data_IF_524924035002
#
_entry.id   IF_524924035002
#
_cell.length_a   1.000
_cell.length_b   1.000
_cell.length_c   1.000
_cell.angle_alpha   90.00
_cell.angle_beta   90.00
_cell.angle_gamma   90.00
#
_symmetry.space_group_name_H-M   'P 1'
#
loop_
_entity.id
_entity.type
_entity.pdbx_description
1 polymer ?
#
# COMPACT_ATOMS: atom_id res chain seq x y z
N UNK A 1 -48.98 -3.57 -34.22
CA UNK A 1 -50.45 -3.83 -33.84
C UNK A 1 -51.23 -4.65 -32.55
N UNK A 2 -51.68 -4.08 -31.66
CA UNK A 2 -51.68 -4.70 -30.18
C UNK A 2 -53.04 -4.75 -30.15
N UNK A 3 -53.84 -5.99 -30.08
CA UNK A 3 -54.97 -5.73 -28.75
C UNK A 3 -54.67 -7.32 -28.02
N UNK A 4 -55.94 -6.77 -27.00
CA UNK A 4 -56.14 -5.88 -25.35
C UNK A 4 -55.92 -6.63 -24.64
N UNK A 5 -56.08 -5.82 -23.55
CA UNK A 5 -55.98 -6.02 -22.22
C UNK A 5 -57.81 -6.16 -21.77
N UNK A 6 -57.98 -7.66 -21.08
CA UNK A 6 -59.18 -7.02 -20.21
C UNK A 6 -58.74 -7.18 -18.30
N UNK A 7 -60.03 -6.32 -17.79
CA UNK A 7 -59.52 -6.41 -16.48
C UNK A 7 -61.03 -7.12 -15.71
N UNK A 8 -61.14 -7.99 -14.71
CA UNK A 8 -62.05 -7.96 -14.21
C UNK A 8 -62.16 -7.42 -12.73
N UNK A 9 -62.84 -6.67 -12.28
CA UNK A 9 -63.20 -6.23 -10.81
C UNK A 9 -64.73 -6.84 -10.23
N UNK A 10 -64.76 -6.75 -9.36
CA UNK A 10 -66.22 -6.58 -8.19
C UNK A 10 -65.94 -7.82 -7.65
N UNK A 11 -66.27 -7.85 -6.25
CA UNK A 11 -66.87 -6.76 -5.05
C UNK A 11 -66.98 -7.59 -4.00
N UNK A 12 -66.63 -7.07 -2.52
CA UNK A 12 -67.20 -7.06 -1.63
C UNK A 12 -68.63 -8.15 -0.82
N UNK A 13 -68.62 -8.93 -0.48
CA UNK A 13 -70.09 -9.17 0.58
C UNK A 13 -69.62 -9.40 1.84
N UNK A 14 -70.02 -8.39 2.65
CA UNK A 14 -69.77 -9.05 4.50
C UNK A 14 -70.66 -9.81 5.04
N UNK A 15 -70.78 -10.76 5.72
CA UNK A 15 -71.47 -11.43 6.98
C UNK A 15 -70.81 -11.85 8.22
N UNK A 16 -70.39 -10.75 9.08
CA UNK A 16 -71.28 -10.85 10.42
C UNK A 16 -70.92 -12.04 11.43
N UNK A 17 -70.19 -11.82 12.40
CA UNK A 17 -70.41 -11.93 14.08
C UNK A 17 -70.51 -13.51 14.35
N UNK A 18 -69.55 -14.60 15.53
CA UNK A 18 -70.04 -14.38 16.55
C UNK A 18 -68.74 -15.28 17.27
N UNK A 19 -68.33 -14.90 18.44
CA UNK A 19 -67.76 -15.61 19.64
C UNK A 19 -67.84 -16.94 19.62
N UNK A 20 -66.76 -17.87 20.02
CA UNK A 20 -66.85 -19.08 20.22
C UNK A 20 -65.55 -19.39 20.92
N UNK A 21 -64.99 -19.58 22.23
CA UNK A 21 -64.05 -20.08 22.46
C UNK A 21 -63.56 -21.49 22.77
N UNK A 22 -62.61 -21.69 21.98
CA UNK A 22 -61.73 -23.01 21.45
C UNK A 22 -60.86 -23.08 22.10
N UNK A 23 -60.27 -23.77 23.24
CA UNK A 23 -59.07 -23.90 24.28
C UNK A 23 -58.84 -25.36 23.15
N UNK A 24 -57.81 -25.35 22.37
CA UNK A 24 -57.08 -26.62 22.02
C UNK A 24 -55.81 -26.25 22.37
N UNK A 25 -54.76 -26.95 23.30
CA UNK A 25 -53.45 -26.44 23.44
C UNK A 25 -53.05 -27.27 22.44
N UNK A 26 -52.46 -26.61 21.85
CA UNK A 26 -50.77 -26.94 20.33
C UNK A 26 -49.61 -26.50 20.95
N UNK A 27 -48.69 -27.47 21.95
CA UNK A 27 -47.58 -26.83 22.44
C UNK A 27 -46.46 -25.88 21.17
N UNK A 28 -46.25 -24.81 21.57
CA UNK A 28 -45.63 -24.11 20.90
C UNK A 28 -43.69 -24.71 20.63
N UNK A 29 -43.38 -25.04 19.59
CA UNK A 29 -42.38 -25.54 19.57
C UNK A 29 -41.48 -24.19 19.18
N UNK A 30 -40.74 -23.12 19.79
CA UNK A 30 -40.12 -22.13 19.19
C UNK A 30 -38.80 -22.78 18.76
N UNK A 31 -38.73 -23.13 17.27
CA UNK A 31 -37.91 -22.76 16.52
C UNK A 31 -37.05 -21.64 16.36
N UNK A 32 -36.07 -21.48 17.11
CA UNK A 32 -35.23 -20.42 17.18
C UNK A 32 -34.11 -20.50 16.17
N UNK A 33 -34.56 -19.91 14.74
CA UNK A 33 -33.55 -19.67 14.17
C UNK A 33 -32.86 -19.05 14.47
N UNK A 34 -31.36 -19.67 15.04
CA UNK A 34 -30.38 -19.00 14.79
C UNK A 34 -29.83 -18.22 13.77
N UNK A 35 -30.23 -17.15 13.36
CA UNK A 35 -29.42 -15.81 12.28
C UNK A 35 -27.96 -16.25 12.07
N UNK A 36 -27.14 -16.58 11.69
CA UNK A 36 -26.02 -17.03 11.55
C UNK A 36 -25.39 -15.65 12.21
N UNK A 37 -24.47 -15.19 13.59
CA UNK A 37 -24.19 -14.04 13.66
C UNK A 37 -22.93 -13.47 12.64
N UNK A 38 -23.74 -12.42 11.95
CA UNK A 38 -23.04 -11.65 11.25
C UNK A 38 -21.03 -11.95 10.91
N UNK A 39 -21.06 -12.56 10.83
CA UNK A 39 -19.29 -12.96 10.67
C UNK A 39 -18.81 -11.45 10.86
N UNK A 40 -18.09 -11.13 12.04
CA UNK A 40 -17.31 -10.21 11.97
C UNK A 40 -16.02 -10.20 10.86
N UNK A 41 -16.38 -9.77 9.73
CA UNK A 41 -15.62 -9.28 9.00
C UNK A 41 -14.61 -8.30 9.44
N UNK A 42 -13.45 -9.26 10.43
CA UNK A 42 -12.70 -8.54 10.82
C UNK A 42 -12.43 -8.15 9.71
N UNK A 43 -12.24 -6.41 9.68
CA UNK A 43 -11.52 -5.72 9.02
C UNK A 43 -10.27 -5.45 9.00
N UNK A 44 -9.87 -6.89 7.89
CA UNK A 44 -8.02 -7.13 8.05
C UNK A 44 -7.67 -5.46 7.43
N UNK A 45 -6.80 -4.25 8.68
CA UNK A 45 -6.49 -3.36 8.43
C UNK A 45 -4.98 -4.01 7.75
N UNK A 46 -5.05 -4.55 6.73
CA UNK A 46 -3.35 -4.51 6.31
C UNK A 46 -2.65 -3.36 6.36
N UNK A 47 -1.73 -3.31 6.77
CA UNK A 47 -0.69 -2.04 7.31
C UNK A 47 -0.90 -1.75 8.62
N UNK A 48 -0.54 -3.11 9.43
CA UNK A 48 -0.65 -2.77 10.58
C UNK A 48 0.43 -1.22 11.28
N UNK A 49 0.51 -0.70 11.16
CA UNK A 49 1.32 0.60 11.94
C UNK A 49 1.00 0.66 13.21
N UNK A 50 0.85 -0.29 13.90
CA UNK A 50 -0.04 0.79 15.41
C UNK A 50 1.70 1.41 16.10
N UNK A 51 0.90 2.42 16.41
CA UNK A 51 2.11 3.86 17.22
C UNK A 51 2.29 2.68 18.54
N UNK A 52 3.79 2.33 18.57
CA UNK A 52 4.45 2.01 19.78
C UNK A 52 5.61 2.20 19.90
N UNK A 53 7.03 2.31 20.84
CA UNK A 53 7.84 2.86 20.87
C UNK A 53 9.01 1.91 20.45
N UNK A 54 9.34 2.16 19.35
CA UNK A 54 10.38 1.10 19.01
C UNK A 54 11.99 1.28 20.14
N UNK A 55 12.33 -0.27 20.14
CA UNK A 55 13.80 0.05 20.65
C UNK A 55 15.00 0.08 19.95
N UNK A 56 15.71 0.43 20.30
CA UNK A 56 17.28 0.85 19.68
C UNK A 56 17.93 -0.10 19.81
N UNK A 57 19.05 -0.50 18.83
CA UNK A 57 19.74 -1.46 18.67
C UNK A 57 20.50 -1.79 19.47
N UNK A 58 20.56 -1.26 20.46
CA UNK A 58 21.35 -2.11 21.85
C UNK A 58 20.39 -2.58 23.23
N UNK A 59 19.29 -1.87 22.66
CA UNK A 59 18.17 -2.54 23.66
C UNK A 59 17.76 -3.64 23.06
N UNK A 60 17.68 -3.51 21.79
CA UNK A 60 16.61 -4.92 21.24
C UNK A 60 17.89 -5.92 20.87
N UNK A 61 18.72 -6.07 21.22
CA UNK A 61 19.72 -7.48 21.10
C UNK A 61 19.60 -8.46 21.91
N UNK A 62 18.90 -7.89 23.59
CA UNK A 62 18.45 -8.45 24.38
C UNK A 62 17.35 -9.24 24.35
N UNK A 63 16.59 -8.83 23.35
CA UNK A 63 15.05 -9.58 22.96
C UNK A 63 15.19 -10.29 21.53
N UNK A 64 16.35 -10.88 21.26
CA UNK A 64 16.61 -11.39 19.46
C UNK A 64 16.08 -12.77 19.76
N UNK A 65 16.95 -13.28 21.24
CA UNK A 65 16.54 -14.72 20.94
C UNK A 65 15.32 -15.74 21.19
N UNK A 66 14.24 -14.03 22.13
CA UNK A 66 13.42 -14.52 22.15
C UNK A 66 12.21 -14.02 21.30
N UNK A 67 12.94 -13.32 20.60
CA UNK A 67 11.82 -12.63 18.93
C UNK A 67 11.61 -13.77 18.31
N UNK A 68 12.85 -14.43 17.76
CA UNK A 68 13.07 -15.69 17.31
C UNK A 68 12.48 -16.76 17.43
N UNK A 69 12.31 -17.56 18.81
CA UNK A 69 11.98 -18.41 19.29
C UNK A 69 9.94 -18.20 19.54
N UNK A 70 9.81 -17.00 20.02
CA UNK A 70 8.60 -16.65 20.06
C UNK A 70 7.58 -16.97 18.22
N UNK A 71 8.75 -15.81 17.45
CA UNK A 71 8.16 -15.85 16.02
C UNK A 71 8.17 -17.48 15.37
N UNK A 72 9.13 -18.40 15.51
CA UNK A 72 8.72 -20.10 15.12
C UNK A 72 7.37 -20.62 15.97
N UNK A 73 7.26 -20.41 17.31
CA UNK A 73 6.19 -20.61 17.93
C UNK A 73 4.77 -20.19 16.82
N UNK A 74 5.07 -18.83 17.17
CA UNK A 74 3.40 -18.31 16.19
C UNK A 74 3.38 -18.87 14.66
N UNK A 75 4.61 -18.94 14.14
CA UNK A 75 4.52 -19.80 12.82
C UNK A 75 4.03 -21.05 13.17
N UNK A 76 4.25 -21.83 13.50
CA UNK A 76 3.85 -23.59 14.60
C UNK A 76 2.44 -23.35 14.28
N UNK A 77 1.60 -22.56 15.46
CA UNK A 77 0.82 -22.45 16.04
C UNK A 77 0.10 -22.15 14.64
N UNK A 78 -0.08 -21.11 14.12
CA UNK A 78 -0.72 -20.65 13.01
C UNK A 78 -1.01 -21.80 12.24
N UNK A 79 0.65 -22.28 11.74
CA UNK A 79 0.49 -23.78 10.96
C UNK A 79 -0.42 -24.61 10.87
N UNK A 80 -0.33 -25.07 11.95
CA UNK A 80 -1.70 -26.20 12.78
C UNK A 80 -3.00 -26.12 12.71
N UNK A 81 -2.63 -24.46 13.05
CA UNK A 81 -4.24 -24.32 13.27
C UNK A 81 -5.02 -24.14 11.62
N UNK A 82 -4.62 -24.17 10.50
CA UNK A 82 -5.00 -23.80 9.37
C UNK A 82 -4.40 -24.43 8.34
N UNK A 83 -3.45 -25.42 8.67
CA UNK A 83 -3.22 -26.94 7.36
C UNK A 83 -3.68 -27.44 7.08
N UNK A 84 -5.00 -27.77 7.65
CA UNK A 84 -6.52 -28.73 6.95
C UNK A 84 -7.66 -27.81 7.03
N UNK A 85 -7.12 -26.55 6.43
CA UNK A 85 -8.50 -25.57 5.71
C UNK A 85 -8.15 -26.33 4.49
N UNK A 86 -9.30 -26.02 3.89
CA UNK A 86 -9.84 -26.51 2.41
C UNK A 86 -11.30 -25.67 1.93
N UNK A 87 -10.96 -25.28 0.50
CA UNK A 87 -12.18 -24.63 0.07
C UNK A 87 -12.56 -23.57 0.10
N UNK A 88 -10.40 -22.74 -0.11
CA UNK A 88 -10.36 -21.74 0.02
C UNK A 88 -10.37 -21.31 -1.21
N UNK A 89 -11.25 -19.95 -1.16
CA UNK A 89 -11.38 -19.24 -3.20
C UNK A 89 -9.73 -18.46 -3.73
N UNK A 90 -9.70 -18.51 -4.67
CA UNK A 90 -7.94 -18.12 -4.91
C UNK A 90 -8.89 -16.45 -4.87
N UNK A 91 -8.42 -15.94 -3.82
CA UNK A 91 -8.35 -14.20 -3.96
C UNK A 91 -6.50 -13.76 -3.71
N UNK A 92 -6.55 -12.64 -4.55
CA UNK A 92 -5.34 -12.10 -5.13
C UNK A 92 -5.97 -10.31 -5.39
N UNK A 93 -4.28 -9.85 -5.00
CA UNK A 93 -4.49 -7.90 -5.04
C UNK A 93 -3.56 -7.37 -5.84
N UNK A 94 -3.39 -6.38 -5.79
CA UNK A 94 -2.02 -5.92 -6.70
C UNK A 94 -1.71 -4.00 -5.33
N UNK A 95 -0.48 -3.66 -5.12
CA UNK A 95 0.25 -3.23 -4.44
C UNK A 95 0.51 -2.06 -5.62
N UNK A 96 0.16 -0.82 -4.96
CA UNK A 96 0.52 0.26 -6.03
C UNK A 96 1.60 1.36 -5.12
N UNK A 97 3.16 1.65 -5.43
CA UNK A 97 3.62 2.53 -4.91
C UNK A 97 3.65 3.75 -6.11
N UNK A 98 3.22 5.12 -5.22
CA UNK A 98 3.32 5.98 -5.62
C UNK A 98 4.43 7.44 -5.08
N UNK A 99 4.99 8.07 -5.80
CA UNK A 99 5.97 9.13 -5.55
C UNK A 99 5.74 10.41 -5.48
N UNK A 100 5.51 11.23 -4.82
CA UNK A 100 4.81 12.42 -4.66
C UNK A 100 5.89 13.73 -4.93
N UNK A 101 6.27 14.44 -5.98
CA UNK A 101 6.92 15.41 -6.55
C UNK A 101 6.03 16.98 -6.55
N UNK A 102 6.89 17.60 -6.04
CA UNK A 102 6.75 19.30 -6.60
C UNK A 102 7.37 19.68 -8.02
N UNK A 103 6.51 19.90 -9.06
CA UNK A 103 7.12 20.70 -9.86
C UNK A 103 7.22 22.15 -9.75
N UNK A 104 7.87 22.47 -10.15
CA UNK A 104 8.59 24.49 -9.69
C UNK A 104 8.48 24.43 -11.77
N UNK A 105 7.50 25.05 -12.36
CA UNK A 105 7.14 25.51 -13.02
C UNK A 105 8.42 26.30 -14.21
N UNK A 106 8.73 27.23 -12.92
CA UNK A 106 9.40 28.66 -13.38
C UNK A 106 11.22 28.00 -13.63
N UNK A 107 11.50 27.51 -12.55
CA UNK A 107 12.72 27.09 -12.11
C UNK A 107 13.15 25.59 -13.29
N UNK A 108 11.85 24.91 -13.56
CA UNK A 108 11.92 23.70 -13.62
C UNK A 108 12.66 22.38 -13.46
N UNK A 109 12.82 22.63 -11.90
CA UNK A 109 12.99 21.95 -10.95
C UNK A 109 12.16 20.63 -10.74
N UNK A 110 12.00 19.77 -10.59
CA UNK A 110 11.57 18.43 -9.38
C UNK A 110 12.00 18.35 -8.05
N UNK A 111 11.11 18.16 -7.24
CA UNK A 111 11.24 17.90 -5.66
C UNK A 111 10.72 17.00 -5.16
N UNK A 112 11.15 16.11 -4.01
CA UNK A 112 10.78 15.56 -2.98
C UNK A 112 9.08 16.02 -2.04
N UNK A 113 8.22 16.34 -2.61
CA UNK A 113 7.07 16.48 -1.68
C UNK A 113 6.91 15.49 -0.59
N UNK A 114 7.16 16.11 0.84
CA UNK A 114 7.24 15.51 2.00
C UNK A 114 6.02 15.20 2.57
N UNK A 115 4.89 15.63 2.03
CA UNK A 115 3.26 15.62 2.18
C UNK A 115 2.73 14.29 2.31
N UNK A 116 3.56 13.12 2.00
CA UNK A 116 3.01 11.24 2.09
C UNK A 116 2.11 10.86 3.41
N UNK A 117 2.83 11.51 4.21
CA UNK A 117 1.66 11.46 5.28
C UNK A 117 0.35 12.32 5.44
N UNK A 118 0.50 13.81 4.99
CA UNK A 118 -0.50 14.54 4.96
C UNK A 118 -1.44 13.99 3.99
N UNK A 119 -0.82 13.78 2.66
CA UNK A 119 -2.00 12.98 1.52
C UNK A 119 -2.37 11.82 1.84
N UNK A 120 -1.97 10.96 2.65
CA UNK A 120 -2.58 9.43 2.85
C UNK A 120 -2.97 10.05 4.01
N UNK A 121 -3.60 10.71 5.11
CA UNK A 121 -4.25 11.19 5.95
C UNK A 121 -5.04 11.68 5.26
N UNK A 122 -6.01 12.32 4.30
CA UNK A 122 -6.49 13.50 3.54
C UNK A 122 -7.27 11.75 2.93
N UNK A 123 -6.79 11.29 1.96
CA UNK A 123 -7.08 10.09 1.09
C UNK A 123 -8.02 8.61 2.11
N UNK A 124 -7.76 8.82 3.44
CA UNK A 124 -8.19 7.71 4.23
C UNK A 124 -9.20 8.43 4.72
N UNK A 125 -9.68 9.54 4.92
CA UNK A 125 -10.70 10.57 5.87
C UNK A 125 -11.38 10.28 4.89
N UNK A 126 -11.29 10.42 3.39
CA UNK A 126 -12.13 10.50 2.20
C UNK A 126 -12.47 9.25 1.73
N UNK A 127 -12.06 7.63 2.29
CA UNK A 127 -12.48 6.77 2.04
C UNK A 127 -13.46 5.97 3.08
N UNK A 128 -13.23 6.49 4.68
CA UNK A 128 -13.81 6.66 5.23
C UNK A 128 -15.33 7.23 5.21
N UNK A 129 -15.64 7.74 4.29
CA UNK A 129 -16.71 8.87 4.63
C UNK A 129 -17.39 8.45 2.90
N UNK A 130 -16.98 7.41 2.29
CA UNK A 130 -17.39 6.97 0.42
C UNK A 130 -18.08 5.71 0.79
N UNK A 131 -19.03 5.71 1.77
CA UNK A 131 -20.06 4.41 2.03
C UNK A 131 -20.44 3.90 0.67
N UNK A 132 -20.15 2.52 0.53
CA UNK A 132 -21.43 1.92 -0.98
C UNK A 132 -20.30 2.12 -2.19
N UNK A 133 -19.16 2.71 -2.44
CA UNK A 133 -18.21 2.68 -3.82
C UNK A 133 -17.17 1.24 -3.50
N UNK A 134 -16.48 1.30 -4.54
CA UNK A 134 -15.42 0.19 -4.77
C UNK A 134 -14.17 1.34 -3.78
N UNK A 135 -13.54 0.66 -2.94
CA UNK A 135 -12.62 1.55 -2.06
C UNK A 135 -11.27 1.62 -2.37
N UNK A 136 -9.98 2.48 -1.87
CA UNK A 136 -8.62 2.39 -1.60
C UNK A 136 -8.34 2.12 -0.29
N UNK A 137 -7.59 1.48 -0.18
CA UNK A 137 -6.69 1.27 0.93
C UNK A 137 -5.27 1.93 1.02
N UNK A 138 -5.06 3.17 1.51
CA UNK A 138 -3.95 3.90 1.56
C UNK A 138 -3.22 3.35 2.77
N UNK A 139 -1.51 3.28 2.75
CA UNK A 139 -1.22 3.09 3.85
C UNK A 139 0.54 3.68 3.35
N UNK A 140 1.38 3.90 4.77
CA UNK A 140 2.59 5.00 4.56
C UNK A 140 3.78 4.00 4.01
N UNK A 141 4.67 4.10 2.78
CA UNK A 141 5.88 3.50 3.02
C UNK A 141 6.96 4.56 3.40
N UNK A 142 8.24 3.93 3.47
CA UNK A 142 9.72 4.56 3.87
C UNK A 142 9.37 5.71 3.50
N UNK A 143 9.56 5.86 2.32
CA UNK A 143 9.83 7.78 2.23
C UNK A 143 8.62 8.49 2.62
N UNK A 144 8.67 9.79 3.35
CA UNK A 144 7.96 10.98 3.09
C UNK A 144 7.12 11.30 2.07
N UNK A 145 7.87 11.03 1.08
CA UNK A 145 7.64 11.39 -0.56
C UNK A 145 6.71 10.40 -0.91
N UNK A 146 6.15 9.40 -0.49
CA UNK A 146 5.93 7.85 -0.97
C UNK A 146 4.00 7.76 -0.27
N UNK A 147 3.37 7.17 -0.91
CA UNK A 147 1.97 6.66 -0.52
C UNK A 147 2.02 5.09 -0.94
N UNK A 148 1.60 4.18 -0.55
CA UNK A 148 1.28 3.08 -0.99
C UNK A 148 -0.63 2.66 -0.70
N UNK A 149 -0.95 2.60 -2.20
CA UNK A 149 -2.41 1.93 -2.52
C UNK A 149 -2.81 0.38 -3.03
N UNK A 150 -3.62 0.13 -2.39
CA UNK A 150 -4.25 -1.41 -2.47
C UNK A 150 -5.84 -1.34 -2.84
N UNK A 151 -6.61 -2.37 -3.96
CA UNK A 151 -7.67 -2.20 -3.54
C UNK A 151 -8.01 -2.83 -1.90
N UNK A 152 -9.42 -2.28 -2.15
CA UNK A 152 -9.75 -2.27 -0.51
C UNK A 152 -10.61 -3.60 -0.34
N UNK A 153 -10.62 -4.37 -1.15
CA UNK A 153 -11.05 -5.80 -1.64
C UNK A 153 -10.11 -6.46 -2.18
N UNK A 154 -9.90 -8.00 -1.67
CA UNK A 154 -9.06 -8.51 -2.78
C UNK A 154 -10.34 -9.46 -4.17
N UNK A 155 -9.30 -9.35 -5.56
CA UNK A 155 -10.00 -9.68 -6.02
C UNK A 155 -10.30 -11.50 -6.26
N UNK A 156 -10.87 -12.06 -7.15
CA UNK A 156 -11.30 -13.37 -6.83
C UNK A 156 -11.12 -14.39 -8.28
N UNK A 157 -10.77 -15.23 -8.11
CA UNK A 157 -10.77 -16.56 -9.34
C UNK A 157 -11.07 -16.49 -10.49
N UNK A 158 -12.64 -15.08 -10.97
CA UNK A 158 -12.97 -15.36 -11.97
C UNK A 158 -12.58 -14.25 -12.58
N UNK A 159 -12.50 -14.63 -14.16
CA UNK A 159 -11.97 -13.98 -15.36
C UNK A 159 -12.41 -12.23 -15.07
N UNK A 160 -13.56 -11.83 -14.82
CA UNK A 160 -14.27 -10.45 -14.80
C UNK A 160 -13.25 -9.51 -14.27
N UNK A 161 -12.57 -10.12 -12.75
CA UNK A 161 -11.77 -9.14 -12.23
C UNK A 161 -10.46 -8.84 -12.69
N UNK A 162 -9.93 -9.86 -13.51
CA UNK A 162 -8.99 -8.92 -14.80
C UNK A 162 -9.02 -7.96 -15.22
N UNK A 163 -10.72 -7.61 -15.78
CA UNK A 163 -10.80 -6.26 -16.09
C UNK A 163 -11.05 -5.25 -14.85
N UNK A 164 -11.04 -5.86 -13.68
CA UNK A 164 -11.23 -4.98 -12.46
C UNK A 164 -9.96 -4.17 -12.27
N UNK A 165 -8.78 -4.69 -12.21
CA UNK A 165 -7.26 -3.99 -12.00
C UNK A 165 -6.99 -2.95 -12.52
N UNK A 166 -7.47 -2.64 -13.61
CA UNK A 166 -6.79 -1.40 -14.30
C UNK A 166 -7.75 -0.39 -13.64
N UNK A 167 -8.99 -0.90 -13.91
CA UNK A 167 -10.41 0.24 -13.19
C UNK A 167 -10.22 0.94 -12.04
N UNK A 168 -9.72 -0.33 -10.83
CA UNK A 168 -9.32 0.12 -9.43
C UNK A 168 -7.76 0.95 -9.37
N UNK A 169 -6.74 0.07 -10.45
CA UNK A 169 -5.61 1.35 -10.57
C UNK A 169 -6.31 2.67 -11.27
N UNK A 170 -6.96 2.75 -11.90
CA UNK A 170 -7.40 4.20 -12.22
C UNK A 170 -8.25 4.81 -11.20
N UNK A 171 -9.18 4.52 -10.48
CA UNK A 171 -9.55 4.87 -9.36
C UNK A 171 -8.81 5.40 -8.44
N UNK A 172 -7.90 4.28 -7.92
CA UNK A 172 -6.80 4.85 -6.95
C UNK A 172 -6.00 6.21 -6.96
N UNK A 173 -6.00 6.59 -8.89
CA UNK A 173 -4.86 7.48 -9.15
C UNK A 173 -5.93 8.56 -9.80
N UNK A 174 -7.37 8.52 -9.38
CA UNK A 174 -8.08 9.53 -9.60
C UNK A 174 -8.17 10.40 -8.05
N UNK A 175 -8.11 8.93 -7.14
CA UNK A 175 -8.45 9.85 -5.60
C UNK A 175 -7.42 10.93 -5.21
N UNK A 176 -6.01 9.92 -5.57
CA UNK A 176 -5.13 10.67 -5.30
C UNK A 176 -5.02 12.26 -6.08
N UNK A 177 -5.62 12.20 -7.30
CA UNK A 177 -5.47 13.43 -7.77
C UNK A 177 -6.19 14.76 -7.68
N UNK A 178 -7.23 14.05 -6.22
CA UNK A 178 -7.76 14.93 -5.66
C UNK A 178 -7.48 15.56 -3.82
N UNK A 179 -6.27 15.05 -3.56
CA UNK A 179 -5.42 15.40 -2.69
C UNK A 179 -3.87 16.01 -3.06
N UNK A 180 -3.37 16.20 -4.31
CA UNK A 180 -2.18 16.63 -4.44
C UNK A 180 -2.39 18.33 -5.06
N UNK A 181 -1.46 18.84 -4.32
CA UNK A 181 -1.32 20.28 -4.22
C UNK A 181 -1.25 20.85 -6.39
N UNK A 182 -1.68 22.33 -7.25
CA UNK A 182 -1.68 22.38 -8.45
C UNK A 182 -0.44 22.07 -8.82
N UNK A 183 0.88 22.13 -8.08
CA UNK A 183 2.20 22.19 -8.76
C UNK A 183 2.74 20.70 -8.02
N UNK A 184 1.68 19.41 -7.67
CA UNK A 184 2.20 18.20 -7.59
C UNK A 184 1.98 17.38 -8.31
N UNK A 185 2.94 16.18 -8.88
CA UNK A 185 2.45 14.70 -9.33
C UNK A 185 2.81 14.10 -8.65
N UNK A 186 2.06 12.44 -8.75
CA UNK A 186 2.22 11.83 -8.12
C UNK A 186 2.63 10.31 -9.41
N UNK A 187 3.72 10.28 -10.03
CA UNK A 187 3.73 9.12 -10.77
C UNK A 187 4.05 7.77 -10.34
N UNK A 188 3.86 6.84 -10.95
CA UNK A 188 4.29 5.31 -10.16
C UNK A 188 5.83 5.07 -11.12
N UNK A 189 7.02 5.23 -10.62
CA UNK A 189 8.68 5.46 -10.93
C UNK A 189 9.09 4.57 -9.94
N UNK A 190 10.09 3.44 -10.51
CA UNK A 190 10.49 2.89 -9.23
C UNK A 190 11.94 3.78 -8.73
N UNK A 191 12.63 4.39 -9.18
CA UNK A 191 13.53 5.42 -8.35
C UNK A 191 13.57 6.85 -9.00
N UNK A 192 13.47 7.69 -8.23
CA UNK A 192 13.74 9.24 -8.62
C UNK A 192 14.81 9.82 -9.37
N UNK A 193 14.95 9.80 -10.14
CA UNK A 193 16.41 9.71 -10.62
C UNK A 193 17.66 10.51 -10.66
N UNK A 194 16.91 11.77 -9.61
CA UNK A 194 17.94 13.14 -8.65
C UNK A 194 18.16 13.00 -7.36
N UNK A 195 17.65 11.55 -6.87
CA UNK A 195 17.64 12.17 -5.48
C UNK A 195 19.42 11.70 -5.22
N UNK A 196 19.27 12.73 -4.06
CA UNK A 196 20.89 13.60 -3.64
C UNK A 196 21.32 14.00 -4.56
N UNK A 197 20.98 14.53 -5.76
CA UNK A 197 21.55 14.55 -6.86
C UNK A 197 21.32 16.08 -7.30
N UNK A 198 20.97 16.99 -5.71
CA UNK A 198 20.71 18.15 -6.73
C UNK A 198 21.06 19.39 -6.07
N UNK A 199 22.22 18.98 -5.25
CA UNK A 199 23.24 20.51 -4.82
C UNK A 199 22.59 20.71 -3.17
N UNK A 200 21.29 20.13 -2.88
CA UNK A 200 20.81 20.14 -1.62
C UNK A 200 20.03 18.69 -1.48
N UNK A 201 19.31 18.43 -0.12
CA UNK A 201 18.82 17.31 -0.19
C UNK A 201 17.62 17.32 -0.84
N UNK A 202 16.83 18.04 -1.78
CA UNK A 202 16.01 18.05 -2.59
C UNK A 202 14.68 17.56 -2.44
N UNK A 203 14.22 17.67 -1.34
CA UNK A 203 13.17 18.07 -0.98
C UNK A 203 12.52 19.31 -0.45
N UNK A 204 10.76 19.12 -0.31
CA UNK A 204 10.40 20.38 0.35
C UNK A 204 8.84 19.95 0.94
N UNK A 205 8.92 20.03 2.09
CA UNK A 205 10.05 21.41 2.51
C UNK A 205 11.47 21.18 2.84
N UNK A 206 12.63 22.09 2.42
CA UNK A 206 13.99 21.39 2.26
C UNK A 206 14.22 20.85 3.83
N UNK A 207 15.35 20.16 3.80
CA UNK A 207 15.65 19.74 5.25
C UNK A 207 17.25 19.89 4.96
N UNK A 208 18.04 19.52 6.34
CA UNK A 208 19.27 19.75 6.42
C UNK A 208 19.87 18.52 5.72
N UNK A 209 20.72 18.42 4.95
CA UNK A 209 21.32 16.96 4.47
C UNK A 209 22.44 16.73 5.27
N UNK A 210 22.11 15.14 5.68
CA UNK A 210 22.40 14.25 6.76
C UNK A 210 21.60 13.78 8.24
N UNK A 211 21.85 13.83 9.17
CA UNK A 211 20.51 14.21 10.39
C UNK A 211 21.43 12.23 11.26
N UNK A 212 20.71 12.21 12.27
CA UNK A 212 21.14 11.17 13.49
C UNK A 212 20.83 9.88 13.04
N UNK A 213 19.69 9.57 11.78
CA UNK A 213 19.40 8.74 11.39
C UNK A 213 20.08 7.60 9.81
N UNK A 214 20.08 8.57 9.12
CA UNK A 214 20.67 7.86 8.15
C UNK A 214 22.59 8.36 8.37
N UNK A 215 22.75 9.05 8.41
CA UNK A 215 23.77 9.91 8.39
C UNK A 215 24.77 10.24 7.17
N UNK A 216 23.59 10.65 6.20
CA UNK A 216 23.69 10.52 4.80
C UNK A 216 24.63 11.76 4.22
N UNK A 217 25.34 11.91 3.30
CA UNK A 217 25.86 12.96 2.45
C UNK A 217 25.56 14.00 1.42
N UNK A 218 24.35 12.84 1.08
CA UNK A 218 23.23 13.98 -0.40
C UNK A 218 21.80 14.32 0.08
N UNK A 219 21.57 13.22 1.69
CA UNK A 219 19.75 13.41 1.59
C UNK A 219 20.06 13.79 2.97
N UNK A 220 18.25 14.72 3.34
CA UNK A 220 18.19 14.48 4.96
C UNK A 220 17.81 13.69 5.59
N UNK A 221 17.41 13.00 7.26
CA UNK A 221 16.26 12.67 7.32
C UNK A 221 15.17 12.95 7.36
N UNK A 222 14.49 14.10 6.54
CA UNK A 222 13.14 14.56 6.30
C UNK A 222 12.54 13.47 5.78
N UNK A 223 13.39 12.81 4.27
CA UNK A 223 13.05 11.52 3.46
C UNK A 223 12.29 10.65 3.80
N UNK A 224 12.44 10.39 5.58
CA UNK A 224 11.77 9.19 6.01
C UNK A 224 11.05 9.51 6.35
N UNK A 225 9.88 8.71 6.17
CA UNK A 225 8.32 8.24 6.74
C UNK A 225 8.42 9.35 8.44
N UNK A 226 7.46 9.88 9.08
CA UNK A 226 7.21 10.35 10.32
C UNK A 226 7.12 9.26 11.01
N UNK A 227 6.70 8.22 10.36
CA UNK A 227 6.10 7.07 11.48
C UNK A 227 7.29 6.16 12.30
N UNK A 228 7.39 5.94 13.32
CA UNK A 228 8.74 5.65 14.40
C UNK A 228 9.56 4.46 13.23
N UNK A 229 8.31 3.63 13.32
CA UNK A 229 9.33 2.71 12.28
C UNK A 229 10.40 2.35 11.51
N UNK A 230 10.21 3.42 10.48
CA UNK A 230 10.79 3.83 9.48
C UNK A 230 11.99 4.47 9.65
N UNK A 231 12.05 5.46 10.57
CA UNK A 231 13.43 5.83 11.37
C UNK A 231 13.76 5.16 12.17
N UNK A 232 13.75 4.50 13.05
CA UNK A 232 14.48 3.41 14.02
C UNK A 232 15.10 1.83 12.74
N UNK A 233 14.14 1.68 12.01
CA UNK A 233 14.69 1.07 11.14
C UNK A 233 15.93 1.44 10.55
N UNK A 234 16.43 2.45 10.11
CA UNK A 234 17.26 3.05 9.82
C UNK A 234 18.27 3.48 10.41
N UNK A 235 18.27 3.76 11.57
CA UNK A 235 19.11 3.82 12.98
C UNK A 235 19.67 2.43 12.76
N UNK A 236 18.77 1.26 13.25
CA UNK A 236 19.32 -0.08 13.85
C UNK A 236 20.08 -0.42 12.62
N UNK A 237 19.53 -0.25 11.58
CA UNK A 237 20.74 -1.17 10.35
C UNK A 237 21.59 -0.67 10.09
N UNK A 238 21.94 0.48 10.37
CA UNK A 238 23.28 1.68 10.58
C UNK A 238 23.98 1.06 11.85
N UNK A 239 23.68 1.01 12.91
CA UNK A 239 24.31 0.72 14.08
C UNK A 239 24.60 -1.10 14.45
N UNK A 240 23.65 -1.71 13.62
CA UNK A 240 23.93 -3.36 13.55
C UNK A 240 25.20 -3.75 12.82
N UNK A 241 25.14 -2.40 11.49
CA UNK A 241 26.06 -2.61 10.76
C UNK A 241 27.66 -2.44 10.98
N UNK A 242 27.51 -1.17 12.03
CA UNK A 242 28.69 -0.37 12.57
C UNK A 242 29.50 0.57 11.36
N UNK A 243 28.53 0.97 10.63
CA UNK A 243 28.74 1.58 9.19
C UNK A 243 27.64 2.31 8.43
N UNK A 244 27.84 3.21 7.56
CA UNK A 244 26.86 3.28 6.90
C UNK A 244 26.69 2.19 5.76
N UNK A 245 25.05 2.15 4.72
CA UNK A 245 25.11 1.25 3.88
C UNK A 245 25.46 2.05 2.91
N UNK A 246 26.47 1.16 2.22
CA UNK A 246 27.25 1.50 0.83
C UNK A 246 26.77 0.36 -0.31
N UNK A 247 25.97 1.10 -1.42
CA UNK A 247 25.53 0.64 -2.81
C UNK A 247 26.21 1.23 -3.75
N UNK A 248 27.01 0.47 -4.37
CA UNK A 248 27.94 0.93 -5.60
C UNK A 248 26.73 0.67 -7.28
N UNK A 249 26.50 1.66 -7.57
CA UNK A 249 26.07 1.18 -9.08
C UNK A 249 27.03 1.53 -9.90
N UNK A 250 26.73 0.63 -10.80
CA UNK A 250 28.22 1.03 -12.25
C UNK A 250 27.56 2.11 -12.76
N UNK A 251 28.37 3.04 -13.37
CA UNK A 251 28.21 4.40 -13.74
C UNK A 251 27.98 3.70 -15.57
N UNK A 252 27.54 4.20 -16.08
CA UNK A 252 26.92 3.93 -17.74
C UNK A 252 28.69 4.44 -18.18
N UNK A 253 28.96 3.75 -19.35
CA UNK A 253 30.12 4.42 -19.86
C UNK A 253 29.90 5.24 -21.74
N UNK A 254 29.79 6.63 -21.54
CA UNK A 254 29.66 7.37 -22.41
C UNK A 254 30.67 8.17 -22.81
N UNK A 255 30.85 8.53 -24.15
CA UNK A 255 32.31 9.36 -24.73
C UNK A 255 32.42 9.97 -23.43
N UNK A 256 31.31 11.14 -23.11
CA UNK A 256 31.09 12.40 -22.42
C UNK A 256 31.35 11.93 -20.58
N UNK A 257 31.35 10.81 -20.19
CA UNK A 257 31.10 10.12 -19.00
C UNK A 257 32.61 10.66 -18.31
N UNK A 258 32.99 11.68 -17.27
CA UNK A 258 34.45 12.00 -16.58
C UNK A 258 35.00 11.32 -16.43
N UNK A 259 34.67 10.25 -15.56
CA UNK A 259 35.15 8.88 -14.45
C UNK A 259 35.87 8.12 -15.61
N UNK A 260 35.58 8.06 -16.94
CA UNK A 260 35.95 7.23 -17.94
C UNK A 260 36.50 8.42 -18.89
N UNK A 261 36.74 9.52 -19.01
CA UNK A 261 37.57 10.70 -19.91
C UNK A 261 38.91 10.08 -20.35
N UNK A 262 39.82 9.64 -18.47
CA UNK A 262 41.06 8.78 -18.48
C UNK A 262 41.21 7.56 -19.18
N UNK A 263 39.98 6.88 -19.86
CA UNK A 263 40.26 5.40 -20.50
C UNK A 263 40.22 5.85 -21.63
N UNK A 264 40.17 7.26 -22.23
CA UNK A 264 40.47 6.93 -24.17
C UNK A 264 41.80 6.68 -24.22
N UNK A 265 42.65 5.55 -24.65
CA UNK A 265 42.45 4.76 -26.21
C UNK A 265 43.61 3.87 -26.11
N UNK A 266 43.21 2.68 -26.17
CA UNK A 266 43.99 3.12 -28.13
C UNK A 266 43.11 2.52 -29.30
N UNK A 267 43.24 2.89 -29.88
CA UNK A 267 42.77 2.80 -31.34
C UNK A 267 43.81 1.16 -31.36
N UNK A 268 43.30 0.04 -31.70
CA UNK A 268 43.75 -0.97 -31.56
C UNK A 268 42.16 -1.97 -31.71
N UNK A 269 42.61 -1.91 -33.55
CA UNK A 269 41.69 -2.88 -34.43
C UNK A 269 40.79 -3.24 -33.99
N UNK A 270 39.63 -3.03 -34.89
CA UNK A 270 38.78 -3.71 -35.96
C UNK A 270 40.09 -4.55 -36.98
N UNK A 271 40.24 -5.15 -37.09
CA UNK A 271 40.84 -6.24 -37.66
C UNK A 271 41.41 -7.67 -37.28
N UNK A 272 40.90 -8.51 -37.45
CA UNK A 272 41.15 -10.14 -37.17
C UNK A 272 40.56 -11.05 -36.16
N UNK A 273 39.77 -11.86 -36.43
CA UNK A 273 40.04 -12.98 -37.55
C UNK A 273 41.28 -13.54 -36.48
N UNK A 274 40.58 -14.61 -35.71
CA UNK A 274 41.56 -15.70 -35.71
C UNK A 274 43.08 -15.76 -34.74
N UNK A 275 43.09 -16.16 -33.42
CA UNK A 275 44.05 -16.82 -32.75
C UNK A 275 44.94 -15.77 -32.20
N UNK A 276 46.31 -15.74 -31.66
CA UNK A 276 46.47 -17.42 -30.76
C UNK A 276 46.71 -17.36 -29.36
N UNK A 277 47.07 -18.13 -28.14
CA UNK A 277 47.86 -18.75 -27.07
C UNK A 277 47.28 -18.09 -25.70
#
# INVERSE_FOLDING_TARGET
SVPPKERVVASLNAMSRRTGALFIGVQIYYLLFALPSASAFSFIAMGLLKVGVPKTWEESKKDLAYIRSAGVRQFISTYNRVRDLKGDELLWGDEIEYGIYRVDKESKKVRLSLRGKEIMDQLNDKEANSAGQEGCTWVPEYGAFMVEATPNRPYTGFTADLLRVERSMRLRRRRMLTVLEEDEIAPTISAFPRLGAQGDDGSVPAVPVGGPRTLSEYIGDGIINPHPRFGTLTANIRERRGSKVNIRVPLYRDVNTPEYKKYDTPHGDVDGCCGSD
#
